data_IF_983620243306
#
_entry.id   IF_983620243306
#
_cell.length_a   1.000
_cell.length_b   1.000
_cell.length_c   1.000
_cell.angle_alpha   90.00
_cell.angle_beta   90.00
_cell.angle_gamma   90.00
#
_symmetry.space_group_name_H-M   'P 1'
#
loop_
_entity.id
_entity.type
_entity.pdbx_description
1 polymer ?
#
# COMPACT_ATOMS: atom_id res chain seq x y z
N UNK A 1 14.96 -15.64 10.49
CA UNK A 1 13.56 -15.74 11.61
C UNK A 1 12.60 -15.01 10.87
N UNK A 2 11.07 -15.55 10.98
CA UNK A 2 10.31 -14.58 9.73
C UNK A 2 9.34 -13.59 10.27
N UNK A 3 9.85 -12.95 8.57
CA UNK A 3 10.13 -10.83 9.58
C UNK A 3 8.26 -10.73 9.33
N UNK A 4 8.81 -9.39 8.32
CA UNK A 4 7.24 -8.77 8.34
C UNK A 4 6.72 -9.36 7.14
N UNK A 5 5.12 -9.66 7.15
CA UNK A 5 4.54 -10.63 6.52
C UNK A 5 3.57 -9.21 5.82
N UNK A 6 3.21 -9.37 4.38
CA UNK A 6 2.31 -8.16 3.80
C UNK A 6 1.15 -9.00 2.93
N UNK A 7 0.17 -8.47 2.96
CA UNK A 7 -0.93 -9.37 2.26
C UNK A 7 -1.56 -8.20 1.61
N UNK A 8 -1.87 -8.37 0.32
CA UNK A 8 -2.90 -7.26 -0.60
C UNK A 8 -4.04 -7.79 -1.55
N UNK A 9 -4.70 -7.35 -1.15
CA UNK A 9 -6.22 -7.40 -1.90
C UNK A 9 -6.59 -5.85 -2.58
N UNK A 10 -7.29 -6.43 -3.87
CA UNK A 10 -7.75 -5.28 -4.58
C UNK A 10 -9.43 -5.91 -4.47
N UNK A 11 -9.77 -4.53 -4.34
CA UNK A 11 -12.08 -4.79 -4.52
C UNK A 11 -12.73 -3.51 -4.96
N UNK A 12 -13.18 -3.65 -6.30
CA UNK A 12 -13.18 -4.78 -6.73
C UNK A 12 -11.84 -4.95 -7.79
N UNK A 13 -11.23 -6.26 -8.31
CA UNK A 13 -10.55 -6.67 -9.22
C UNK A 13 -9.75 -5.21 -10.12
N UNK A 14 -10.68 -4.65 -10.83
CA UNK A 14 -10.93 -4.01 -12.22
C UNK A 14 -11.58 -2.66 -11.69
N UNK A 15 -10.56 -1.50 -12.40
CA UNK A 15 -11.45 -0.59 -12.68
C UNK A 15 -11.57 -0.16 -13.73
N UNK A 16 -13.51 0.37 -13.39
CA UNK A 16 -14.06 0.82 -14.75
C UNK A 16 -13.96 2.06 -15.39
N UNK A 17 -13.06 2.70 -16.44
CA UNK A 17 -13.23 3.92 -16.49
C UNK A 17 -14.48 4.35 -16.75
N UNK A 18 -15.32 4.18 -17.30
CA UNK A 18 -16.72 4.50 -17.35
C UNK A 18 -17.33 5.07 -16.21
N UNK A 19 -17.21 4.47 -15.11
CA UNK A 19 -17.79 4.48 -14.10
C UNK A 19 -17.09 5.93 -13.56
N UNK A 20 -15.54 5.76 -13.15
CA UNK A 20 -14.59 6.27 -12.38
C UNK A 20 -14.73 5.92 -11.44
N UNK A 21 -15.22 4.61 -10.86
CA UNK A 21 -15.52 4.21 -9.37
C UNK A 21 -14.27 4.05 -8.83
N UNK A 22 -13.74 4.27 -7.77
CA UNK A 22 -12.46 4.21 -6.89
C UNK A 22 -12.31 2.42 -6.84
N UNK A 23 -11.44 2.04 -7.34
CA UNK A 23 -10.93 0.29 -6.04
C UNK A 23 -10.19 0.24 -4.77
N UNK A 24 -10.95 -0.61 -4.10
CA UNK A 24 -9.71 -0.48 -2.50
C UNK A 24 -9.17 -1.42 -2.97
N UNK A 25 -8.01 -0.65 -2.21
CA UNK A 25 -6.40 -1.59 -2.06
C UNK A 25 -6.88 -1.91 -0.65
N UNK A 26 -7.12 -2.59 0.05
CA UNK A 26 -6.83 -3.35 1.56
C UNK A 26 -5.52 -4.22 1.19
N UNK A 27 -4.60 -3.59 2.15
CA UNK A 27 -3.27 -3.99 2.82
C UNK A 27 -3.32 -4.60 3.94
N UNK A 28 -2.38 -5.68 4.16
CA UNK A 28 -1.69 -6.09 5.54
C UNK A 28 -0.77 -6.67 5.81
N UNK A 29 -0.60 -5.86 7.46
CA UNK A 29 1.27 -5.88 7.85
C UNK A 29 0.91 -6.94 9.07
N UNK A 30 1.48 -8.23 9.25
CA UNK A 30 1.64 -9.26 10.11
C UNK A 30 3.27 -8.98 10.15
N UNK A 31 3.49 -8.81 12.03
CA UNK A 31 4.59 -9.59 12.39
C UNK A 31 4.97 -10.69 12.85
N UNK A 32 5.53 -11.34 11.94
CA UNK A 32 5.75 -12.77 12.39
C UNK A 32 6.72 -13.29 12.79
N UNK A 33 7.53 -12.33 13.28
CA UNK A 33 8.60 -12.00 14.33
C UNK A 33 8.61 -12.54 15.57
N UNK A 34 9.55 -12.84 15.90
CA UNK A 34 9.88 -13.12 18.05
C UNK A 34 9.75 -11.96 18.98
N UNK A 35 9.89 -10.75 18.00
CA UNK A 35 10.43 -9.35 18.86
C UNK A 35 9.70 -8.38 18.33
N UNK A 36 9.30 -7.12 19.25
CA UNK A 36 8.48 -6.31 18.57
C UNK A 36 9.21 -5.45 17.45
N UNK A 37 8.44 -4.82 16.66
CA UNK A 37 8.72 -3.97 15.31
C UNK A 37 8.42 -2.78 14.95
N UNK A 38 9.19 -1.76 14.82
CA UNK A 38 9.21 -0.43 14.46
C UNK A 38 8.55 -0.64 13.08
N UNK A 39 7.62 0.26 12.66
CA UNK A 39 7.00 -0.21 11.27
C UNK A 39 6.49 0.79 10.44
N UNK A 40 6.93 1.03 9.35
CA UNK A 40 6.27 2.53 8.43
C UNK A 40 5.71 1.68 6.81
N UNK A 41 5.00 2.36 6.54
CA UNK A 41 4.58 2.08 4.70
C UNK A 41 4.69 3.45 4.00
N UNK A 42 5.12 3.23 2.68
CA UNK A 42 4.51 4.16 1.78
C UNK A 42 3.98 3.17 0.28
N UNK A 43 2.77 3.90 0.11
CA UNK A 43 2.14 3.18 -0.99
C UNK A 43 2.02 4.50 -2.08
N UNK A 44 3.05 3.91 -3.16
CA UNK A 44 2.99 4.82 -4.23
C UNK A 44 2.05 3.93 -5.40
N UNK A 45 1.71 5.06 -6.19
CA UNK A 45 0.35 5.11 -7.43
C UNK A 45 1.23 5.90 -8.73
N UNK A 46 1.33 5.41 -9.73
CA UNK A 46 1.54 5.65 -10.82
C UNK A 46 0.57 7.25 -11.53
N UNK A 47 0.90 8.06 -12.24
CA UNK A 47 0.52 9.49 -12.61
C UNK A 47 -0.86 9.08 -12.85
N UNK A 48 -1.21 7.69 -13.24
CA UNK A 48 -2.94 7.40 -13.97
C UNK A 48 -3.80 6.98 -12.93
N UNK A 49 -3.03 7.08 -11.67
CA UNK A 49 -3.90 6.86 -10.62
C UNK A 49 -3.63 7.66 -9.08
N UNK A 50 -4.97 7.74 -8.37
CA UNK A 50 -4.38 8.99 -6.92
C UNK A 50 -5.31 8.18 -6.15
N UNK A 51 -5.02 8.80 -4.80
CA UNK A 51 -5.59 8.13 -3.25
C UNK A 51 -6.30 9.26 -3.01
N UNK A 52 -6.83 10.35 -4.17
CA UNK A 52 -8.16 11.07 -3.59
C UNK A 52 -9.09 11.53 -5.32
N UNK A 53 -9.91 12.32 -5.31
CA UNK A 53 -10.92 11.78 -6.22
C UNK A 53 -10.53 12.42 -7.39
N UNK A 54 -9.29 13.42 -7.48
CA UNK A 54 -8.79 14.34 -8.18
C UNK A 54 -7.61 13.93 -8.54
N UNK A 55 -6.81 12.56 -8.45
CA UNK A 55 -5.50 11.64 -9.30
C UNK A 55 -4.63 12.68 -9.06
N UNK A 56 -4.58 13.24 -8.05
CA UNK A 56 -3.42 15.03 -7.83
C UNK A 56 -2.68 14.01 -6.85
N UNK A 57 -2.89 13.31 -5.50
CA UNK A 57 -2.46 12.94 -4.08
C UNK A 57 -1.91 10.98 -4.68
N UNK A 58 -0.80 11.16 -4.99
CA UNK A 58 -0.32 9.23 -5.26
C UNK A 58 0.41 8.60 -4.60
N UNK A 59 0.73 9.20 -3.17
CA UNK A 59 1.87 9.04 -2.06
C UNK A 59 0.97 9.11 -1.14
N UNK A 60 1.51 8.14 -0.49
CA UNK A 60 0.75 7.93 1.68
C UNK A 60 2.00 7.54 1.97
N UNK A 61 2.43 8.10 3.06
CA UNK A 61 2.78 7.72 3.92
C UNK A 61 2.94 7.62 5.51
N UNK A 62 3.16 6.17 6.24
CA UNK A 62 2.69 6.17 7.60
C UNK A 62 3.58 5.21 8.34
N UNK A 63 3.95 5.67 9.53
CA UNK A 63 4.39 5.60 10.84
C UNK A 63 3.68 5.13 11.68
N UNK A 64 3.67 3.49 11.92
CA UNK A 64 2.77 2.78 13.01
C UNK A 64 3.08 3.90 14.64
N UNK A 65 1.85 4.44 15.15
CA UNK A 65 2.48 4.77 16.26
C UNK A 65 3.24 4.13 17.31
N UNK A 66 3.25 2.89 17.62
CA UNK A 66 3.56 1.98 18.14
C UNK A 66 4.38 0.77 17.95
N UNK A 67 5.70 0.10 18.51
CA UNK A 67 6.07 -0.60 17.97
C UNK A 67 4.71 -2.21 17.81
N UNK A 68 5.04 -2.95 16.68
CA UNK A 68 4.06 -4.30 16.17
C UNK A 68 4.58 -5.24 17.06
N UNK A 69 3.98 -5.98 18.28
CA UNK A 69 4.25 -7.07 18.89
C UNK A 69 4.05 -7.98 17.73
N UNK A 70 5.09 -9.40 18.35
CA UNK A 70 4.84 -10.63 17.86
C UNK A 70 3.85 -10.74 17.68
N UNK A 71 3.14 -11.64 16.45
CA UNK A 71 1.63 -12.00 15.75
C UNK A 71 1.34 -10.81 15.52
N UNK A 72 1.07 -9.87 16.34
CA UNK A 72 0.23 -8.44 15.43
C UNK A 72 0.62 -8.06 14.15
N UNK A 73 -0.90 -8.07 13.83
CA UNK A 73 -1.62 -7.46 12.30
C UNK A 73 -2.61 -6.46 12.49
N UNK A 74 -1.97 -5.20 11.68
CA UNK A 74 -2.75 -3.66 11.62
C UNK A 74 -2.93 -4.43 9.74
N UNK A 75 -4.06 -3.56 9.46
CA UNK A 75 -4.76 -3.19 8.39
C UNK A 75 -4.92 -1.77 7.84
N UNK A 76 -4.98 -1.90 6.57
CA UNK A 76 -5.34 -0.70 5.74
C UNK A 76 -6.09 -0.83 4.58
N UNK A 77 -6.66 0.17 4.32
CA UNK A 77 -8.04 0.49 3.32
C UNK A 77 -7.90 1.38 2.82
N UNK A 78 -7.39 1.64 1.64
CA UNK A 78 -7.12 3.20 0.81
C UNK A 78 -8.14 2.92 -0.73
N UNK A 79 -8.89 3.94 -1.23
CA UNK A 79 -9.53 3.73 -2.40
C UNK A 79 -8.29 4.73 -3.40
N UNK A 80 -8.30 3.88 -4.33
CA UNK A 80 -7.40 4.31 -5.50
C UNK A 80 -8.52 4.55 -6.66
N UNK A 81 -8.35 6.36 -7.28
CA UNK A 81 -9.17 6.29 -8.33
C UNK A 81 -8.61 6.98 -9.49
N UNK A 82 -9.08 6.74 -10.35
CA UNK A 82 -8.60 7.33 -11.74
C UNK A 82 -8.28 8.33 -11.97
N UNK A 83 -7.21 8.98 -12.77
CA UNK A 83 -6.85 10.12 -12.57
C UNK A 83 -7.46 10.68 -13.91
N UNK A 84 -7.18 11.85 -14.08
CA UNK A 84 -8.00 12.26 -15.71
C UNK A 84 -7.37 12.32 -16.79
N UNK A 85 -6.18 11.58 -16.98
CA UNK A 85 -5.21 11.04 -18.02
C UNK A 85 -4.92 9.84 -18.00
N UNK A 86 -5.91 8.87 -17.10
CA UNK A 86 -5.66 7.45 -17.32
C UNK A 86 -6.23 7.20 -18.58
N UNK A 87 -5.87 5.71 -18.95
CA UNK A 87 -5.98 5.01 -20.35
C UNK A 87 -6.52 3.83 -19.88
N UNK A 88 -7.38 2.56 -20.67
CA UNK A 88 -6.97 1.22 -20.14
C UNK A 88 -5.32 0.62 -20.68
N UNK A 89 -5.68 -0.27 -19.40
CA UNK A 89 -4.24 -0.69 -19.28
C UNK A 89 -4.01 -1.42 -17.66
N UNK A 90 -2.90 -1.70 -17.84
CA UNK A 90 -2.01 -2.76 -16.28
C UNK A 90 -1.53 -1.16 -15.40
N UNK A 91 -1.58 -0.69 -14.37
CA UNK A 91 -1.04 -0.26 -13.28
C UNK A 91 -0.11 -0.42 -12.26
N UNK A 92 1.29 0.09 -12.13
CA UNK A 92 1.75 -1.31 -10.98
C UNK A 92 1.62 -0.16 -9.91
N UNK A 93 1.08 -0.06 -8.49
CA UNK A 93 1.24 0.35 -7.53
C UNK A 93 2.59 -0.53 -6.83
N UNK A 94 3.82 0.66 -5.98
CA UNK A 94 4.26 -0.26 -5.27
C UNK A 94 4.49 0.00 -3.43
N UNK A 95 4.21 -0.46 -3.23
CA UNK A 95 3.88 -0.86 -1.20
C UNK A 95 5.20 -1.02 -0.96
N UNK A 96 5.79 0.01 -0.33
CA UNK A 96 6.64 -0.31 0.58
C UNK A 96 6.63 -0.46 1.82
N UNK A 97 7.59 -1.23 2.83
CA UNK A 97 7.18 -1.41 3.93
C UNK A 97 8.72 -1.59 4.68
N UNK A 98 8.90 -0.92 5.50
CA UNK A 98 10.25 -0.99 6.44
C UNK A 98 9.98 -0.73 7.99
N UNK A 99 10.79 -2.25 8.32
CA UNK A 99 11.34 -1.85 9.64
C UNK A 99 12.64 -1.20 9.87
N UNK A 100 12.06 -0.98 11.29
CA UNK A 100 13.11 0.31 11.72
C UNK A 100 14.50 -0.17 12.82
N UNK A 101 15.17 0.52 13.45
CA UNK A 101 16.04 0.33 14.41
C UNK A 101 15.82 1.73 15.64
N UNK A 102 14.96 0.91 16.77
CA UNK A 102 14.86 2.17 17.51
C UNK A 102 14.14 3.41 17.30
N UNK A 103 14.16 4.23 16.11
CA UNK A 103 13.43 5.38 15.38
C UNK A 103 13.30 5.05 14.18
N UNK A 104 12.62 5.93 13.30
CA UNK A 104 12.25 5.92 12.38
C UNK A 104 13.25 6.45 11.44
N UNK A 105 14.58 6.66 11.26
CA UNK A 105 15.62 7.57 10.73
C UNK A 105 16.38 6.66 10.56
N UNK A 106 16.61 5.15 11.19
CA UNK A 106 17.17 4.20 10.77
C UNK A 106 16.79 3.10 10.33
N UNK A 107 16.65 2.50 8.88
CA UNK A 107 15.78 1.49 8.20
C UNK A 107 16.73 0.09 8.51
N UNK A 108 16.26 -1.06 9.11
CA UNK A 108 16.87 -2.36 9.47
C UNK A 108 16.46 -3.15 7.93
N UNK A 109 15.28 -3.09 7.68
CA UNK A 109 14.84 -3.91 6.28
C UNK A 109 13.54 -3.08 5.40
N UNK A 110 13.50 -3.59 4.30
CA UNK A 110 12.67 -3.18 3.47
C UNK A 110 11.84 -4.00 2.70
N UNK A 111 10.59 -4.01 2.94
CA UNK A 111 10.25 -4.98 1.97
C UNK A 111 9.00 -4.32 0.64
N UNK A 112 9.34 -4.55 -0.58
CA UNK A 112 8.74 -4.26 -1.22
C UNK A 112 7.97 -4.85 -2.16
N UNK A 113 6.14 -4.74 -2.05
CA UNK A 113 5.39 -5.15 -3.06
C UNK A 113 5.02 -4.71 -3.89
N UNK A 114 4.56 -5.36 -5.36
CA UNK A 114 4.15 -4.40 -6.39
C UNK A 114 2.57 -5.19 -6.41
N UNK A 115 1.80 -4.37 -6.33
CA UNK A 115 0.48 -4.16 -6.59
C UNK A 115 -0.05 -3.89 -7.79
N UNK A 116 -0.39 -4.50 -9.47
CA UNK A 116 -1.47 -4.51 -10.41
C UNK A 116 -2.60 -4.37 -10.01
N UNK A 117 -2.65 -3.13 -10.92
CA UNK A 117 -4.16 -2.50 -10.85
C UNK A 117 -4.68 -2.42 -12.55
N UNK A 118 -5.77 -3.23 -12.97
CA UNK A 118 -5.73 -3.17 -13.69
C UNK A 118 -7.55 -2.04 -14.26
N UNK A 119 -7.06 -1.27 -14.98
CA UNK A 119 -8.04 -0.45 -15.27
C UNK A 119 -9.11 -1.12 -16.85
N UNK A 120 -9.77 -0.78 -17.27
CA UNK A 120 -11.07 -1.67 -17.86
C UNK A 120 -11.88 -0.07 -18.44
N UNK A 121 -12.83 -0.15 -19.59
CA UNK A 121 -13.52 0.65 -19.96
C UNK A 121 -14.70 0.11 -19.12
#
# INVERSE_FOLDING_TARGET
MPGLNIKTNLFPYRLKLRNREPIRLDFTIANNGVKPKLVSFSLELPPQLGLDKAGMNRVIRKKLPNKMAPGETVKFSYDIFPSKVVETGEYTALLNVSEHFGNYDYELENKNEQVTIRVED
#
